data_IF_342742936264
#
_entry.id   IF_342742936264
#
_cell.length_a   1.000
_cell.length_b   1.000
_cell.length_c   1.000
_cell.angle_alpha   90.00
_cell.angle_beta   90.00
_cell.angle_gamma   90.00
#
_symmetry.space_group_name_H-M   'P 1'
#
loop_
_entity.id
_entity.type
_entity.pdbx_description
1 polymer ?
#
# COMPACT_ATOMS: atom_id res chain seq x y z
N UNK A 1 12.11 -0.08 6.28
CA UNK A 1 11.23 -1.41 6.19
C UNK A 1 10.10 -0.91 7.54
N UNK A 2 8.97 -0.85 7.58
CA UNK A 2 7.93 -0.87 8.90
C UNK A 2 7.15 -1.55 9.09
N UNK A 3 7.56 -1.96 10.59
CA UNK A 3 6.83 -2.84 10.41
C UNK A 3 5.21 -2.75 11.10
N UNK A 4 4.45 -4.28 10.77
CA UNK A 4 3.41 -4.12 11.01
C UNK A 4 2.78 -3.77 12.71
N UNK A 5 1.50 -3.82 13.09
CA UNK A 5 1.04 -3.58 14.33
C UNK A 5 -0.25 -4.78 14.21
N UNK A 6 0.19 -5.58 15.46
CA UNK A 6 1.03 -5.84 15.99
C UNK A 6 1.83 -6.55 15.65
N UNK A 7 3.10 -6.36 16.36
CA UNK A 7 4.44 -6.83 16.46
C UNK A 7 4.17 -8.30 17.52
N UNK A 8 4.45 -9.61 17.13
CA UNK A 8 3.90 -10.44 18.17
C UNK A 8 4.99 -10.97 18.16
N UNK A 9 5.66 -11.39 19.41
CA UNK A 9 7.14 -12.29 19.93
C UNK A 9 6.38 -13.74 21.00
N UNK A 10 7.90 -14.75 20.27
CA UNK A 10 7.37 -15.61 21.90
C UNK A 10 8.12 -15.53 22.86
N UNK A 11 8.29 -15.80 23.81
CA UNK A 11 9.09 -15.73 25.17
C UNK A 11 10.91 -15.72 24.81
N UNK A 12 10.89 -16.36 23.40
CA UNK A 12 12.35 -16.76 22.90
C UNK A 12 12.49 -15.33 21.60
N UNK A 13 12.01 -14.47 21.75
CA UNK A 13 12.14 -13.32 21.04
C UNK A 13 11.94 -13.62 19.17
N UNK A 14 11.17 -15.07 18.85
CA UNK A 14 10.87 -15.09 17.54
C UNK A 14 9.36 -14.72 17.10
N UNK A 15 9.22 -14.67 15.85
CA UNK A 15 8.23 -14.06 15.26
C UNK A 15 6.97 -15.03 15.36
N UNK A 16 5.86 -14.71 16.54
CA UNK A 16 4.48 -15.19 16.63
C UNK A 16 3.68 -14.71 15.33
N UNK A 17 3.80 -13.51 15.20
CA UNK A 17 3.02 -12.65 14.08
C UNK A 17 3.53 -11.38 13.67
N UNK A 18 4.26 -11.07 12.39
CA UNK A 18 4.49 -9.66 12.57
C UNK A 18 4.54 -9.52 10.33
N UNK A 19 4.61 -8.52 10.29
CA UNK A 19 4.74 -7.98 8.81
C UNK A 19 5.88 -6.87 8.57
N UNK A 20 6.16 -7.02 7.36
CA UNK A 20 6.24 -5.62 6.50
C UNK A 20 6.40 -5.14 5.55
N UNK A 21 5.79 -3.55 4.88
CA UNK A 21 5.35 -3.72 3.68
C UNK A 21 6.80 -3.54 3.08
N UNK A 22 6.92 -4.42 1.98
CA UNK A 22 8.27 -4.36 1.18
C UNK A 22 8.63 -3.41 -0.03
N UNK A 23 7.52 -3.37 -0.56
CA UNK A 23 7.76 -2.28 -1.59
C UNK A 23 6.33 -1.20 -1.95
N UNK A 24 6.77 -0.02 -2.06
CA UNK A 24 5.53 0.97 -2.75
C UNK A 24 5.97 1.31 -3.90
N UNK A 25 5.57 1.78 -4.99
CA UNK A 25 6.31 1.45 -6.58
C UNK A 25 5.15 2.16 -7.43
N UNK A 26 5.50 3.07 -8.25
CA UNK A 26 4.58 3.50 -9.27
C UNK A 26 5.00 3.20 -10.65
N UNK A 27 3.91 2.76 -11.22
CA UNK A 27 3.86 1.19 -12.19
C UNK A 27 2.90 1.69 -13.25
N UNK A 28 3.51 1.32 -14.60
CA UNK A 28 2.75 1.16 -16.09
C UNK A 28 0.99 0.55 -15.77
N UNK A 29 0.20 0.95 -16.10
CA UNK A 29 0.05 1.70 -17.71
C UNK A 29 -0.60 2.80 -17.72
N UNK A 30 -0.04 3.83 -18.57
CA UNK A 30 -0.84 4.86 -19.04
C UNK A 30 -0.62 6.35 -18.03
N UNK A 31 0.16 6.49 -17.28
CA UNK A 31 0.17 7.74 -16.08
C UNK A 31 1.62 7.92 -16.13
N UNK A 32 2.64 7.09 -16.72
CA UNK A 32 3.77 7.59 -16.82
C UNK A 32 4.28 8.38 -18.29
N UNK A 33 4.82 9.86 -17.78
CA UNK A 33 5.31 10.33 -19.32
C UNK A 33 6.24 9.45 -20.10
N UNK A 34 6.24 9.52 -21.22
CA UNK A 34 7.14 8.67 -21.74
C UNK A 34 9.15 9.37 -21.97
N UNK A 35 9.71 8.54 -21.97
CA UNK A 35 10.97 9.11 -21.51
C UNK A 35 11.59 9.71 -20.13
N UNK A 36 10.33 10.19 -19.36
CA UNK A 36 11.43 10.67 -17.82
C UNK A 36 10.88 9.47 -16.98
N UNK A 37 11.36 9.52 -15.78
CA UNK A 37 11.14 8.92 -14.68
C UNK A 37 9.85 8.37 -14.41
N UNK A 38 9.86 7.19 -13.21
CA UNK A 38 8.64 6.87 -13.35
C UNK A 38 7.91 7.54 -11.95
N UNK A 39 8.43 8.44 -11.76
CA UNK A 39 8.43 9.07 -10.81
C UNK A 39 7.12 10.80 -11.32
N UNK A 40 7.67 11.09 -12.72
CA UNK A 40 6.62 11.92 -13.26
C UNK A 40 5.56 11.32 -13.97
N UNK A 41 4.33 11.34 -13.42
CA UNK A 41 2.82 11.06 -14.09
C UNK A 41 2.04 12.22 -14.65
N UNK A 42 1.36 11.78 -15.65
CA UNK A 42 0.20 12.75 -16.38
C UNK A 42 -0.82 12.80 -15.82
N UNK A 43 -1.33 14.16 -15.30
CA UNK A 43 -2.89 14.07 -14.45
C UNK A 43 -3.89 13.79 -15.37
N UNK A 44 -3.92 13.90 -16.51
CA UNK A 44 -4.77 13.69 -17.62
C UNK A 44 -5.16 11.82 -17.58
N UNK A 45 -4.21 11.07 -17.51
CA UNK A 45 -3.87 9.48 -17.54
C UNK A 45 -4.01 9.14 -16.35
N UNK A 46 -4.86 7.76 -15.84
CA UNK A 46 -4.92 7.29 -14.91
C UNK A 46 -3.30 6.42 -14.46
N UNK A 47 -2.82 6.05 -13.03
CA UNK A 47 -1.67 5.47 -13.00
C UNK A 47 -1.41 4.43 -12.13
N UNK A 48 -0.86 3.81 -11.72
CA UNK A 48 -0.85 2.65 -10.88
C UNK A 48 0.14 2.59 -10.12
N UNK A 49 0.31 2.23 -8.97
CA UNK A 49 0.79 2.37 -7.78
C UNK A 49 0.63 0.78 -7.43
N UNK A 50 2.10 -0.19 -7.27
CA UNK A 50 2.25 -1.55 -6.92
C UNK A 50 2.54 -1.35 -5.38
N UNK A 51 1.96 -2.05 -4.63
CA UNK A 51 2.10 -2.48 -3.18
C UNK A 51 2.26 -3.81 -3.21
N UNK A 52 3.49 -4.18 -2.18
CA UNK A 52 4.07 -4.99 -1.85
C UNK A 52 4.17 -5.75 -0.25
N UNK A 53 3.80 -6.46 0.76
CA UNK A 53 3.50 -6.54 1.51
C UNK A 53 3.86 -8.39 2.26
N UNK A 54 4.48 -8.86 3.31
CA UNK A 54 4.29 -9.93 3.73
C UNK A 54 4.18 -9.83 4.88
N UNK A 55 3.31 -11.17 5.56
CA UNK A 55 3.29 -11.32 7.19
C UNK A 55 3.67 -12.60 7.21
N UNK A 56 4.80 -12.91 8.75
CA UNK A 56 5.32 -13.79 8.79
C UNK A 56 5.35 -14.12 10.18
N UNK A 57 5.40 -15.35 10.36
CA UNK A 57 5.86 -16.15 11.84
C UNK A 57 4.56 -17.72 12.14
N UNK A 58 4.90 -17.79 13.50
CA UNK A 58 4.23 -19.33 13.67
C UNK A 58 2.69 -19.37 14.02
N UNK A 59 2.24 -18.32 14.08
CA UNK A 59 0.60 -18.47 13.62
C UNK A 59 0.04 -17.52 12.82
N UNK A 60 0.80 -17.49 11.87
CA UNK A 60 0.48 -17.00 10.10
C UNK A 60 -0.56 -17.95 9.64
N UNK A 61 -0.23 -19.35 9.34
CA UNK A 61 -0.88 -20.54 9.03
C UNK A 61 -2.23 -20.32 9.79
N UNK A 62 -2.00 -20.69 11.05
CA UNK A 62 -3.69 -20.92 11.80
C UNK A 62 -4.60 -19.36 11.86
N UNK A 63 -3.87 -18.69 11.67
CA UNK A 63 -4.56 -17.13 12.04
C UNK A 63 -5.25 -17.00 10.05
N UNK A 64 -4.53 -17.21 9.48
CA UNK A 64 -5.26 -16.74 7.88
C UNK A 64 -6.42 -18.28 7.62
N UNK A 65 -5.98 -19.56 8.01
CA UNK A 65 -7.11 -20.19 7.96
C UNK A 65 -8.37 -19.84 8.95
N UNK A 66 -8.30 -19.64 9.89
CA UNK A 66 -9.52 -18.69 10.73
C UNK A 66 -9.95 -17.54 10.03
N UNK A 67 -9.39 -17.19 9.11
CA UNK A 67 -10.11 -15.60 8.54
C UNK A 67 -10.64 -16.25 7.05
N UNK A 68 -10.12 -17.13 6.04
CA UNK A 68 -9.98 -17.57 4.79
C UNK A 68 -11.76 -18.26 4.91
N UNK A 69 -12.11 -19.22 5.71
CA UNK A 69 -13.18 -20.12 5.53
C UNK A 69 -14.74 -18.93 5.30
N UNK A 70 -14.37 -17.71 5.31
CA UNK A 70 -15.86 -16.25 5.73
C UNK A 70 -15.52 -15.99 4.11
N UNK A 71 -14.10 -15.45 4.03
CA UNK A 71 -14.01 -14.84 2.42
C UNK A 71 -14.36 -13.37 2.59
N UNK A 72 -14.43 -13.32 4.13
CA UNK A 72 -15.24 -11.86 3.97
C UNK A 72 -14.26 -10.74 4.14
N UNK A 73 -13.11 -10.67 4.68
CA UNK A 73 -11.93 -10.00 5.30
C UNK A 73 -10.63 -9.71 4.47
N UNK A 74 -10.79 -9.05 3.33
CA UNK A 74 -10.11 -8.85 2.96
C UNK A 74 -8.99 -7.79 3.22
N UNK A 75 -7.77 -7.72 2.79
CA UNK A 75 -7.06 -6.54 2.76
C UNK A 75 -6.70 -5.73 2.43
N UNK A 76 -7.15 -4.17 2.93
CA UNK A 76 -7.60 -2.85 2.39
C UNK A 76 -6.21 -2.50 2.14
N UNK A 77 -5.92 -2.22 0.95
CA UNK A 77 -4.37 -1.05 0.72
C UNK A 77 -4.74 -0.13 -0.06
N UNK A 78 -4.58 1.22 0.73
CA UNK A 78 -5.11 2.34 0.17
C UNK A 78 -3.72 3.41 0.34
N UNK A 79 -3.97 4.12 -0.76
CA UNK A 79 -2.98 5.53 -1.17
C UNK A 79 -3.39 6.18 -0.94
N UNK A 80 -2.47 6.79 -0.16
CA UNK A 80 -2.40 8.41 0.44
C UNK A 80 -1.28 9.38 -0.69
N UNK A 81 -1.94 10.52 -1.10
CA UNK A 81 -0.73 11.82 -1.78
C UNK A 81 -0.98 12.77 -0.58
N UNK A 82 0.60 13.00 -0.06
CA UNK A 82 1.01 14.24 0.15
C UNK A 82 1.81 15.20 -0.27
N UNK A 83 1.05 16.61 -0.37
CA UNK A 83 1.45 17.63 -1.23
C UNK A 83 2.90 18.05 -0.30
N UNK A 84 4.24 18.37 -1.28
CA UNK A 84 5.40 18.63 -0.96
C UNK A 84 5.28 20.07 -0.97
N UNK A 85 4.74 20.87 0.19
CA UNK A 85 4.95 22.43 -0.49
C UNK A 85 3.38 22.96 0.08
N UNK A 86 2.59 23.97 -1.05
CA UNK A 86 1.10 23.88 -0.60
C UNK A 86 0.26 22.85 -0.86
N UNK A 87 -0.56 22.47 -0.36
CA UNK A 87 -1.69 21.17 -0.82
C UNK A 87 -2.14 20.52 0.28
N UNK A 88 -3.29 19.53 -0.02
CA UNK A 88 -3.82 18.66 1.22
C UNK A 88 -3.04 17.52 0.83
N UNK A 89 -3.28 16.55 1.91
CA UNK A 89 -3.05 15.02 1.81
C UNK A 89 -4.05 14.34 1.50
N UNK A 90 -4.29 13.37 0.76
CA UNK A 90 -5.76 13.09 0.04
C UNK A 90 -5.50 11.48 0.01
N UNK A 91 -6.49 10.52 0.57
CA UNK A 91 -6.57 9.40 -0.63
C UNK A 91 -6.59 9.27 -2.05
N UNK A 92 -5.90 8.76 -2.63
CA UNK A 92 -6.09 8.92 -3.68
C UNK A 92 -6.34 7.48 -4.40
N UNK A 93 -6.65 6.79 -4.02
CA UNK A 93 -7.30 5.39 -4.22
C UNK A 93 -7.02 4.13 -3.32
N UNK A 94 -7.44 3.30 -3.57
CA UNK A 94 -7.99 2.16 -2.99
C UNK A 94 -8.01 0.69 -3.42
N UNK A 95 -7.34 -0.38 -3.12
CA UNK A 95 -7.79 -1.54 -3.40
C UNK A 95 -8.12 -2.85 -2.49
N UNK A 96 -8.75 -3.77 -2.30
CA UNK A 96 -8.92 -4.95 -1.74
C UNK A 96 -7.99 -6.35 -2.37
N UNK A 97 -7.70 -7.21 -1.47
CA UNK A 97 -7.00 -8.47 -1.81
C UNK A 97 -7.49 -9.49 -0.92
N UNK A 98 -7.37 -10.42 -1.35
CA UNK A 98 -8.20 -11.48 -0.49
C UNK A 98 -6.98 -11.80 0.34
N UNK A 99 -7.24 -12.35 1.83
CA UNK A 99 -6.39 -12.86 2.80
C UNK A 99 -5.39 -14.19 1.67
N UNK A 100 -6.37 -14.98 1.09
CA UNK A 100 -5.52 -16.42 0.76
C UNK A 100 -5.40 -15.80 -0.96
N UNK A 101 -5.05 -14.91 -1.36
CA UNK A 101 -4.35 -14.43 -2.33
C UNK A 101 -2.91 -14.40 -1.96
N UNK A 102 -1.87 -15.32 -1.80
CA UNK A 102 -1.16 -14.91 -1.15
C UNK A 102 -0.20 -15.72 -2.07
N UNK A 103 1.20 -15.46 -2.03
CA UNK A 103 2.16 -16.75 -2.51
C UNK A 103 3.21 -16.88 -1.44
N UNK A 104 3.46 -18.25 -1.36
CA UNK A 104 4.76 -18.59 -0.17
C UNK A 104 6.29 -17.93 -0.37
N UNK A 105 5.99 -16.90 0.58
CA UNK A 105 7.60 -17.24 0.86
C UNK A 105 8.85 -17.64 0.86
N UNK A 106 10.38 -16.93 1.93
CA UNK A 106 11.00 -18.03 1.97
C UNK A 106 10.93 -18.91 3.17
N UNK A 107 9.54 -19.20 3.73
CA UNK A 107 9.14 -20.54 3.97
C UNK A 107 7.78 -20.77 4.44
N UNK A 108 7.65 -21.54 4.62
CA UNK A 108 5.92 -22.07 5.46
C UNK A 108 5.26 -21.48 6.39
N UNK A 109 5.91 -20.62 6.80
CA UNK A 109 5.56 -19.40 8.14
C UNK A 109 5.25 -18.21 7.14
N UNK A 110 5.93 -17.79 5.80
CA UNK A 110 5.71 -16.54 5.00
C UNK A 110 4.49 -16.26 4.29
N UNK A 111 3.79 -15.44 4.16
CA UNK A 111 2.71 -14.81 3.09
C UNK A 111 2.97 -13.84 2.36
N UNK A 112 3.39 -13.56 1.16
CA UNK A 112 3.65 -12.72 0.52
C UNK A 112 2.23 -12.29 -0.61
N UNK A 113 2.08 -10.72 -0.29
CA UNK A 113 0.92 -10.19 -1.37
C UNK A 113 1.15 -8.75 -1.58
N UNK A 114 0.53 -8.80 -2.88
CA UNK A 114 0.71 -7.62 -3.99
C UNK A 114 -0.49 -7.03 -4.31
N UNK A 115 -0.41 -6.08 -4.39
CA UNK A 115 -1.71 -5.04 -4.63
C UNK A 115 -0.93 -4.27 -5.67
N UNK A 116 -2.13 -3.33 -6.40
CA UNK A 116 -1.97 -2.83 -7.51
C UNK A 116 -3.57 -1.82 -7.44
N UNK A 117 -3.45 -0.77 -6.92
CA UNK A 117 -4.05 0.67 -6.76
C UNK A 117 -3.57 1.59 -8.08
N UNK A 118 -4.92 1.32 -8.38
CA UNK A 118 -5.65 2.32 -9.63
C UNK A 118 -6.29 4.17 -9.18
N UNK A 119 -5.09 4.79 -9.21
CA UNK A 119 -5.16 6.20 -9.06
C UNK A 119 -6.08 7.13 -10.23
N UNK A 120 -7.03 7.31 -10.58
CA UNK A 120 -8.00 8.05 -11.48
C UNK A 120 -7.20 9.18 -11.93
N UNK A 121 -7.23 9.09 -13.36
CA UNK A 121 -6.55 11.23 -14.11
C UNK A 121 -7.67 12.06 -13.48
N UNK A 122 -6.98 13.00 -12.92
CA UNK A 122 -7.37 13.83 -12.18
C UNK A 122 -7.41 14.47 -10.92
N UNK A 123 -6.97 13.20 -10.14
CA UNK A 123 -7.12 12.93 -8.88
C UNK A 123 -6.39 13.83 -8.29
N UNK A 124 -5.08 13.87 -8.84
CA UNK A 124 -3.73 14.98 -8.75
C UNK A 124 -3.74 16.19 -9.68
N UNK A 125 -2.89 17.01 -8.96
CA UNK A 125 -2.71 18.35 -9.91
C UNK A 125 -1.39 18.73 -10.04
N UNK A 126 -1.32 19.26 -11.00
CA UNK A 126 -0.11 20.25 -11.70
C UNK A 126 -0.03 20.80 -10.94
N UNK A 127 1.36 21.52 -10.66
CA UNK A 127 2.10 22.64 -9.94
C UNK A 127 1.89 23.54 -10.67
N UNK A 128 0.58 24.83 -10.04
CA UNK A 128 0.00 25.97 -10.05
C UNK A 128 0.78 27.23 -9.49
N UNK A 129 1.41 28.26 -9.63
CA UNK A 129 1.78 29.10 -8.58
C UNK A 129 0.43 29.88 -8.21
N UNK A 130 -0.67 30.05 -8.83
CA UNK A 130 -1.96 31.04 -8.45
C UNK A 130 -2.45 30.03 -7.73
N UNK A 131 -2.65 28.88 -7.69
CA UNK A 131 -3.44 27.86 -6.57
C UNK A 131 -2.56 27.36 -5.20
N UNK A 132 -1.16 27.75 -5.18
CA UNK A 132 -0.48 27.61 -4.37
C UNK A 132 -0.45 26.07 -4.38
N UNK A 133 -0.17 24.97 -5.12
CA UNK A 133 0.15 23.74 -5.48
C UNK A 133 1.06 23.60 -6.38
N UNK A 134 1.83 22.66 -5.62
CA UNK A 134 3.45 22.46 -6.00
C UNK A 134 3.51 21.27 -7.02
N UNK A 135 2.82 20.66 -7.42
CA UNK A 135 2.54 19.87 -8.48
C UNK A 135 3.52 18.27 -8.11
N UNK A 136 3.95 18.30 -6.72
CA UNK A 136 5.01 17.30 -6.42
C UNK A 136 4.24 17.01 -4.92
N UNK A 137 3.94 15.36 -5.08
CA UNK A 137 3.41 14.68 -3.77
C UNK A 137 4.25 12.99 -3.75
N UNK A 138 4.32 13.00 -2.33
CA UNK A 138 4.80 12.30 -1.46
C UNK A 138 3.66 11.39 -1.48
N UNK A 139 4.03 9.95 -1.77
CA UNK A 139 2.61 8.56 -1.93
C UNK A 139 2.80 7.70 -0.36
N UNK A 140 2.14 7.27 0.23
CA UNK A 140 2.58 6.60 1.33
C UNK A 140 1.39 5.71 1.17
N UNK A 141 1.79 4.22 1.89
CA UNK A 141 0.28 3.20 1.44
C UNK A 141 0.49 2.74 2.87
N UNK A 142 -0.56 2.61 3.00
CA UNK A 142 -1.38 1.82 4.34
C UNK A 142 -2.26 0.53 4.04
N UNK A 143 -1.42 -0.21 4.31
CA UNK A 143 -2.47 -1.51 4.19
C UNK A 143 -2.67 -2.37 5.57
N UNK A 144 -4.13 -2.68 5.29
CA UNK A 144 -5.17 -2.85 6.64
C UNK A 144 -5.80 -4.39 6.68
N UNK A 145 -5.84 -4.76 7.54
CA UNK A 145 -6.43 -6.01 7.75
C UNK A 145 -7.71 -6.07 9.01
N UNK A 146 -8.99 -5.81 8.46
CA UNK A 146 -9.98 -5.83 10.01
C UNK A 146 -10.22 -7.52 10.04
N UNK A 147 -10.06 -7.93 11.46
CA UNK A 147 -9.91 -9.36 11.40
C UNK A 147 -11.81 -9.84 11.91
N UNK A 148 -12.02 -8.41 11.79
CA UNK A 148 -13.75 -9.21 12.66
C UNK A 148 -14.15 -9.59 13.38
N UNK A 149 -13.07 -10.49 14.34
CA UNK A 149 -13.22 -11.44 15.36
C UNK A 149 -13.72 -11.08 16.37
N UNK A 150 -14.07 -9.67 16.54
CA UNK A 150 -14.36 -9.04 17.81
C UNK A 150 -13.92 -8.95 18.81
N UNK A 151 -12.41 -9.62 18.73
CA UNK A 151 -11.64 -9.13 19.73
C UNK A 151 -10.22 -8.46 19.94
N UNK A 152 -10.18 -7.08 20.34
CA UNK A 152 -9.07 -6.44 20.05
C UNK A 152 -7.29 -7.21 19.99
N UNK A 153 -6.68 -6.78 19.05
CA UNK A 153 -5.42 -7.27 18.79
C UNK A 153 -5.42 -8.28 17.47
N UNK A 154 -6.54 -8.64 16.55
CA UNK A 154 -5.79 -9.43 15.62
C UNK A 154 -6.32 -9.07 14.24
N UNK A 155 -6.47 -7.66 14.24
CA UNK A 155 -6.43 -6.55 13.24
C UNK A 155 -4.65 -6.36 12.77
N UNK A 156 -4.35 -6.23 11.46
CA UNK A 156 -2.80 -5.77 11.39
C UNK A 156 -3.11 -4.44 9.98
N UNK A 157 -1.95 -3.30 10.89
CA UNK A 157 -2.21 -2.36 9.79
C UNK A 157 -0.55 -2.42 9.58
N UNK A 158 -0.05 -2.12 8.57
CA UNK A 158 1.65 -1.78 7.76
C UNK A 158 1.04 -0.14 7.07
N UNK A 159 2.30 0.13 7.57
CA UNK A 159 2.44 1.59 6.71
C UNK A 159 3.62 1.81 6.02
N UNK A 160 3.71 2.40 4.77
CA UNK A 160 5.15 2.62 4.13
C UNK A 160 4.95 4.22 3.55
N UNK A 161 6.12 4.71 3.72
CA UNK A 161 6.47 5.89 3.00
C UNK A 161 6.88 5.42 1.29
N UNK A 162 6.10 5.75 0.46
CA UNK A 162 6.18 5.36 -1.24
C UNK A 162 7.03 6.62 -2.19
N UNK A 163 7.15 6.84 -3.38
CA UNK A 163 8.48 7.54 -3.99
C UNK A 163 7.70 8.88 -4.03
N UNK A 164 8.70 9.95 -3.94
CA UNK A 164 8.11 11.46 -4.53
C UNK A 164 7.69 11.20 -5.93
N UNK A 165 6.97 11.62 -6.46
CA UNK A 165 6.22 11.86 -8.05
C UNK A 165 5.83 13.14 -7.92
N UNK A 166 6.18 13.28 -9.10
CA UNK A 166 6.08 15.20 -9.71
C UNK A 166 4.55 15.27 -10.95
N UNK A 167 3.73 15.31 -10.56
CA UNK A 167 2.39 15.56 -11.49
C UNK A 167 2.90 16.64 -12.72
N UNK A 168 3.10 16.36 -14.08
CA UNK A 168 3.26 17.05 -15.43
C UNK A 168 2.23 16.79 -16.62
N UNK A 169 1.29 17.58 -17.30
CA UNK A 169 0.95 17.52 -18.57
C UNK A 169 1.72 17.54 -19.62
N UNK A 170 1.86 16.35 -20.15
CA UNK A 170 2.30 16.65 -21.73
C UNK A 170 1.77 17.73 -22.55
N UNK A 171 2.16 18.11 -22.65
CA UNK A 171 1.81 19.50 -23.97
C UNK A 171 1.80 18.73 -25.28
#
# INVERSE_FOLDING_TARGET
>A
MQQFDPNLLNIANQPLMQGDVTSVAVTEPGGIVAGLSNNVVDPNQPFEVTVEWKIFGGLVPLWIAALDPSGLNPWTVSIYAESIGGGQEQLVGEAQVATSAFTNGAGLLERDYTATVTVAAGTLQEGNPGSNTSGVYKLAAVVFLDSQLGVLGYDLAGFSEGPIIEVESLI
#
